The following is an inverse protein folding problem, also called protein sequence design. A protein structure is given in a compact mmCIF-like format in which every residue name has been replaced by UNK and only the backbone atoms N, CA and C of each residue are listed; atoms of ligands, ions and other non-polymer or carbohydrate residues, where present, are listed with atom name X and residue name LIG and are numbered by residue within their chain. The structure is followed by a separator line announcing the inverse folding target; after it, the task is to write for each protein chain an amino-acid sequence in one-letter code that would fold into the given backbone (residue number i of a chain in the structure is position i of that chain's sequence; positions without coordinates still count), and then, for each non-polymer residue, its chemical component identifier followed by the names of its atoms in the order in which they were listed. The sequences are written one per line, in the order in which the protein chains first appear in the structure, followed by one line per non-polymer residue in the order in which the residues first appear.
data_IF_407302661211
#
_entry.id   IF_407302661211
#
_cell.length_a   1.000
_cell.length_b   1.000
_cell.length_c   1.000
_cell.angle_alpha   90.00
_cell.angle_beta   90.00
_cell.angle_gamma   90.00
#
_symmetry.space_group_name_H-M   'P 1'
#
loop_
_entity.id
_entity.type
_entity.pdbx_description
1 polymer ?
#
# COMPACT_ATOMS: atom_id res chain seq x y z
N UNK A 1 -12.67 -11.99 -4.95
CA UNK A 1 -11.65 -11.42 -5.25
C UNK A 1 -11.31 -10.82 -3.69
N UNK A 2 -9.93 -11.21 -3.20
CA UNK A 2 -9.76 -10.35 -2.23
C UNK A 2 -8.92 -9.24 -2.80
N UNK A 3 -9.48 -7.92 -2.49
CA UNK A 3 -8.87 -6.29 -2.76
C UNK A 3 -7.69 -6.57 -1.53
N UNK A 4 -6.45 -5.62 -2.29
CA UNK A 4 -5.38 -5.22 -0.91
C UNK A 4 -4.94 -3.93 -1.29
N UNK A 5 -4.29 -3.09 -0.39
CA UNK A 5 -4.09 -1.58 -0.56
C UNK A 5 -2.46 -1.51 -0.48
N UNK A 6 -1.93 -1.20 -2.16
CA UNK A 6 -0.60 -0.88 -2.41
C UNK A 6 -0.38 0.72 -1.70
N UNK A 7 0.39 0.29 -0.85
CA UNK A 7 0.82 1.95 -0.31
C UNK A 7 2.18 2.07 -0.80
N UNK A 8 2.78 2.93 -1.37
CA UNK A 8 4.11 3.19 -2.09
C UNK A 8 4.41 4.59 -1.92
N UNK A 9 5.39 5.38 -1.26
CA UNK A 9 6.31 6.73 -0.88
C UNK A 9 7.36 6.71 -2.47
N UNK A 10 6.84 7.85 -2.98
CA UNK A 10 7.71 7.85 -4.33
C UNK A 10 9.46 9.04 -3.75
N UNK A 11 9.15 9.14 -2.36
CA UNK A 11 10.34 9.78 -2.09
C UNK A 11 11.46 8.66 -1.29
N UNK A 12 10.95 7.89 -0.57
CA UNK A 12 11.57 7.00 0.06
C UNK A 12 11.35 5.67 -0.08
N UNK A 13 12.35 4.38 0.64
CA UNK A 13 12.08 2.84 0.10
C UNK A 13 11.12 2.47 1.00
N UNK A 14 9.91 3.30 1.16
CA UNK A 14 8.67 2.65 1.78
C UNK A 14 7.77 1.80 0.80
N UNK A 15 7.43 0.46 0.98
CA UNK A 15 6.51 -0.17 0.32
C UNK A 15 5.61 -1.14 1.14
N UNK A 16 4.29 -0.92 1.04
CA UNK A 16 3.52 -2.06 2.09
C UNK A 16 2.01 -2.20 1.42
N UNK A 17 1.94 -3.13 1.85
CA UNK A 17 0.60 -3.93 1.42
C UNK A 17 -0.23 -4.59 2.03
N UNK A 18 -1.63 -3.83 2.34
CA UNK A 18 -2.43 -3.95 3.51
C UNK A 18 -3.98 -4.52 3.35
N UNK A 19 -4.11 -5.79 3.89
CA UNK A 19 -5.77 -5.95 3.19
C UNK A 19 -7.01 -5.16 4.01
N UNK A 20 -6.69 -4.30 4.82
CA UNK A 20 -7.78 -3.42 4.99
C UNK A 20 -7.31 -2.06 4.75
N UNK A 21 -8.37 -1.24 3.72
CA UNK A 21 -8.44 -0.01 3.07
C UNK A 21 -7.98 1.14 4.22
N UNK A 22 -8.73 1.10 5.50
CA UNK A 22 -8.27 2.01 6.59
C UNK A 22 -7.09 1.89 6.88
N UNK A 23 -6.72 0.73 7.32
CA UNK A 23 -4.87 0.27 7.48
C UNK A 23 -4.20 1.12 6.66
N UNK A 24 -4.27 0.81 5.36
CA UNK A 24 -3.76 1.66 4.26
C UNK A 24 -3.79 3.28 4.24
N UNK A 25 -4.82 3.58 4.91
CA UNK A 25 -4.65 5.39 4.68
C UNK A 25 -4.31 5.52 5.87
N UNK A 26 -4.18 4.95 7.22
CA UNK A 26 -3.68 5.10 8.03
C UNK A 26 -2.30 5.66 7.92
N UNK A 27 -1.08 4.80 7.21
CA UNK A 27 -0.06 4.03 7.12
C UNK A 27 0.11 5.85 5.98
N UNK A 28 -0.99 5.43 5.10
CA UNK A 28 -0.36 7.02 3.94
C UNK A 28 -0.45 8.36 4.84
N UNK A 29 -1.29 8.81 5.20
CA UNK A 29 -1.93 9.49 6.18
C UNK A 29 -0.56 10.18 7.22
N UNK A 30 -0.02 9.26 7.88
CA UNK A 30 1.16 9.04 8.75
C UNK A 30 1.99 9.66 7.86
N UNK A 31 2.63 8.68 6.82
CA UNK A 31 4.07 9.07 6.23
C UNK A 31 3.90 10.20 5.40
N UNK A 32 2.78 10.55 4.92
CA UNK A 32 2.50 12.39 4.16
C UNK A 32 2.78 12.82 5.14
N UNK A 33 2.16 12.99 6.40
CA UNK A 33 2.58 13.85 7.54
C UNK A 33 3.89 14.25 8.67
N UNK A 34 4.30 12.90 8.81
CA UNK A 34 5.59 12.86 9.97
C UNK A 34 6.58 13.61 8.98
N UNK A 35 6.66 12.45 7.35
CA UNK A 35 8.15 12.17 6.38
C UNK A 35 7.68 14.22 5.75
N UNK A 36 6.78 14.44 5.45
CA UNK A 36 6.13 15.43 3.95
C UNK A 36 6.65 14.99 3.26
N UNK A 37 6.15 13.43 2.86
CA UNK A 37 6.23 12.63 1.65
C UNK A 37 5.29 12.44 0.55
N UNK A 38 5.76 12.43 -0.32
CA UNK A 38 4.15 11.94 -1.41
C UNK A 38 4.11 10.56 -1.66
N UNK A 39 3.26 9.81 -0.88
CA UNK A 39 2.48 8.53 -0.68
C UNK A 39 1.79 8.48 -1.84
N UNK A 40 0.86 7.54 -2.37
CA UNK A 40 0.08 7.30 -2.81
C UNK A 40 -0.56 5.46 -2.34
N UNK A 41 -1.62 5.47 -2.85
CA UNK A 41 -2.63 4.04 -2.67
C UNK A 41 -3.25 3.77 -3.23
N UNK A 42 -3.11 2.42 -3.46
CA UNK A 42 -3.29 1.52 -4.59
C UNK A 42 -4.47 0.56 -4.88
N UNK A 43 -6.09 0.55 -4.62
CA UNK A 43 -6.18 -1.17 -5.18
C UNK A 43 -5.69 -1.51 -5.73
N UNK A 44 -5.49 -2.92 -5.23
CA UNK A 44 -5.05 -4.07 -6.44
C UNK A 44 -6.03 -5.42 -6.16
N UNK A 45 -5.76 -6.02 -6.88
CA UNK A 45 -6.48 -7.48 -6.76
C UNK A 45 -5.35 -8.20 -6.13
N UNK A 46 -5.56 -8.76 -5.05
CA UNK A 46 -4.69 -9.88 -4.20
C UNK A 46 -4.01 -10.77 -5.40
N UNK A 47 -2.37 -10.43 -5.57
CA UNK A 47 -2.27 -11.55 -6.95
C UNK A 47 -2.29 -13.35 -6.09
N UNK A 48 -3.20 -13.77 -7.00
CA UNK A 48 -3.07 -15.42 -6.68
C UNK A 48 -2.00 -15.69 -6.66
N UNK A 49 -1.21 -16.50 -5.17
CA UNK A 49 -0.04 -17.29 -5.35
C UNK A 49 0.07 -18.19 -6.97
N UNK A 50 0.47 -17.36 -8.03
CA UNK A 50 0.83 -18.55 -9.08
C UNK A 50 1.64 -19.40 -8.49
N UNK A 51 1.07 -20.47 -9.14
CA UNK A 51 1.56 -21.73 -8.75
C UNK A 51 2.56 -22.03 -9.83
N UNK A 52 4.16 -21.91 -9.79
CA UNK A 52 4.95 -21.76 -10.57
C UNK A 52 4.83 -23.39 -11.17
N UNK A 53 4.31 -23.30 -12.61
CA UNK A 53 4.54 -24.46 -13.35
C UNK A 53 5.61 -24.95 -13.59
#
# INVERSE_FOLDING_TARGET
MERVYHVTCHECTFEGVFEDHRTALDEWNEHERDDDHRVSVLEIDRPSPRNPV
#
